data_IF_012469352893
#
_entry.id   IF_012469352893
#
_cell.length_a   1.000
_cell.length_b   1.000
_cell.length_c   1.000
_cell.angle_alpha   90.00
_cell.angle_beta   90.00
_cell.angle_gamma   90.00
#
_symmetry.space_group_name_H-M   'P 1'
#
loop_
_entity.id
_entity.type
_entity.pdbx_description
1 polymer ?
#
# COMPACT_ATOMS: atom_id res chain seq x y z
N UNK A 1 18.19 5.81 -2.06
CA UNK A 1 18.52 6.60 -2.78
C UNK A 1 16.92 7.34 -3.54
N UNK A 2 16.61 8.11 -3.20
CA UNK A 2 15.30 8.72 -4.16
C UNK A 2 15.48 8.66 -5.31
N UNK A 3 14.47 8.12 -6.18
CA UNK A 3 14.20 7.52 -7.55
C UNK A 3 14.08 8.99 -8.36
N UNK A 4 14.76 10.16 -8.13
CA UNK A 4 14.34 11.11 -8.76
C UNK A 4 14.78 11.46 -9.80
N UNK A 5 15.55 10.21 -10.70
CA UNK A 5 15.91 10.01 -12.09
C UNK A 5 14.42 9.36 -13.05
N UNK A 6 14.14 9.06 -12.23
CA UNK A 6 12.97 7.92 -12.73
C UNK A 6 11.59 9.30 -13.35
N UNK A 7 11.89 10.68 -12.73
CA UNK A 7 11.22 11.60 -13.49
C UNK A 7 11.37 12.09 -15.19
N UNK A 8 12.57 10.95 -15.43
CA UNK A 8 12.92 11.63 -17.17
C UNK A 8 11.89 10.54 -17.87
N UNK A 9 11.43 9.99 -17.36
CA UNK A 9 10.33 8.95 -17.76
C UNK A 9 9.22 9.02 -17.91
N UNK A 10 8.79 9.90 -17.71
CA UNK A 10 7.53 10.76 -17.62
C UNK A 10 7.67 11.70 -18.91
N UNK A 11 6.59 11.56 -20.05
CA UNK A 11 6.60 12.14 -21.32
C UNK A 11 6.67 13.40 -21.72
N UNK A 12 5.95 13.97 -20.70
CA UNK A 12 6.03 15.64 -20.70
C UNK A 12 7.64 16.48 -20.49
N UNK A 13 8.30 15.59 -19.79
CA UNK A 13 9.68 15.93 -19.18
C UNK A 13 10.73 16.00 -20.76
N UNK A 14 10.09 14.24 -21.30
CA UNK A 14 11.00 13.61 -21.81
C UNK A 14 11.20 14.62 -23.33
N UNK A 15 9.68 14.51 -23.72
CA UNK A 15 9.20 15.79 -24.62
C UNK A 15 9.98 16.78 -24.74
N UNK A 16 10.08 17.28 -23.57
CA UNK A 16 10.47 19.17 -23.73
C UNK A 16 12.06 18.80 -23.56
N UNK A 17 12.46 18.00 -23.22
CA UNK A 17 13.88 17.82 -23.67
C UNK A 17 14.25 17.85 -24.92
N UNK A 18 13.65 16.73 -25.20
CA UNK A 18 14.11 16.08 -26.60
C UNK A 18 14.04 17.30 -27.74
N UNK A 19 12.77 18.10 -27.34
CA UNK A 19 12.39 19.27 -28.89
C UNK A 19 13.16 20.53 -28.47
N UNK A 20 14.00 20.88 -27.04
CA UNK A 20 15.18 22.12 -26.83
C UNK A 20 15.90 22.21 -27.71
N UNK A 21 15.91 23.66 -27.99
CA UNK A 21 16.84 23.59 -29.45
C UNK A 21 18.19 24.50 -28.43
N UNK A 22 18.11 24.91 -27.38
CA UNK A 22 18.93 25.69 -26.35
C UNK A 22 18.87 25.76 -25.05
N UNK A 23 19.67 26.12 -23.93
CA UNK A 23 19.78 25.96 -23.03
C UNK A 23 18.62 26.76 -22.28
N UNK A 24 17.95 25.88 -21.67
CA UNK A 24 16.53 26.78 -20.91
C UNK A 24 16.22 26.09 -19.40
N UNK A 25 15.87 26.89 -18.29
CA UNK A 25 15.75 26.36 -16.98
C UNK A 25 13.81 26.56 -16.84
N UNK A 26 13.41 25.71 -16.80
CA UNK A 26 11.72 25.42 -16.75
C UNK A 26 11.20 25.43 -15.57
N UNK A 27 9.99 26.17 -14.90
CA UNK A 27 9.32 25.56 -13.60
C UNK A 27 8.23 25.05 -13.84
N UNK A 28 8.14 23.94 -13.36
CA UNK A 28 7.01 22.79 -12.67
C UNK A 28 6.47 22.73 -10.85
N UNK A 29 5.91 22.59 -10.58
CA UNK A 29 5.51 22.27 -9.78
C UNK A 29 4.94 20.58 -9.53
N UNK A 30 5.13 19.28 -8.99
CA UNK A 30 5.56 17.69 -9.20
C UNK A 30 4.20 17.84 -8.18
N UNK A 31 3.22 18.54 -7.17
CA UNK A 31 2.03 18.22 -7.12
C UNK A 31 1.27 19.32 -7.45
N UNK A 32 0.89 19.69 -8.85
CA UNK A 32 -0.16 20.12 -9.94
C UNK A 32 -1.15 20.68 -8.80
N UNK A 33 -2.21 20.64 -8.75
CA UNK A 33 -3.12 20.94 -7.79
C UNK A 33 -3.61 20.09 -5.79
N UNK A 34 -2.54 19.16 -5.99
CA UNK A 34 -2.92 18.21 -4.75
C UNK A 34 -2.62 19.20 -3.39
N UNK A 35 -2.32 20.23 -3.11
CA UNK A 35 -2.32 20.72 -1.78
C UNK A 35 -3.53 21.24 -1.88
N UNK A 36 -4.59 21.68 -2.67
CA UNK A 36 -5.92 22.02 -2.32
C UNK A 36 -6.81 20.93 -1.40
N UNK A 37 -6.59 19.77 -1.74
CA UNK A 37 -7.39 18.54 -1.03
C UNK A 37 -6.64 17.90 0.07
N UNK A 38 -5.38 17.90 -0.10
CA UNK A 38 -4.45 16.83 0.76
C UNK A 38 -3.29 17.51 1.10
N UNK A 39 -2.66 16.95 2.22
CA UNK A 39 -1.26 17.74 2.66
C UNK A 39 0.32 17.62 2.19
N UNK A 40 0.58 18.50 2.48
CA UNK A 40 2.05 17.79 1.53
C UNK A 40 2.96 17.01 1.79
N UNK A 41 2.75 15.99 3.20
CA UNK A 41 3.09 15.16 3.16
C UNK A 41 2.53 14.00 2.12
N UNK A 42 1.30 14.06 2.46
CA UNK A 42 0.42 12.90 1.32
C UNK A 42 0.97 13.00 -0.20
N UNK A 43 0.75 14.56 -0.51
CA UNK A 43 1.30 15.00 -1.61
C UNK A 43 2.86 14.76 -2.45
N UNK A 44 3.73 14.15 -1.43
CA UNK A 44 5.03 14.22 -1.00
C UNK A 44 5.16 12.51 -1.43
N UNK A 45 4.26 12.04 -0.74
CA UNK A 45 4.61 10.64 -0.74
C UNK A 45 3.87 9.65 -1.93
N UNK A 46 2.77 10.43 -2.30
CA UNK A 46 2.34 10.35 -3.77
C UNK A 46 3.00 10.06 -4.73
N UNK A 47 3.91 11.09 -4.50
CA UNK A 47 5.22 11.47 -5.85
C UNK A 47 6.18 10.40 -5.53
N UNK A 48 6.75 10.21 -4.30
CA UNK A 48 8.09 8.82 -4.37
C UNK A 48 6.93 7.95 -4.92
N UNK A 49 5.91 7.13 -3.78
CA UNK A 49 5.06 6.40 -4.91
C UNK A 49 5.29 6.21 -6.44
N UNK A 50 4.77 7.49 -6.91
CA UNK A 50 4.98 7.04 -8.30
C UNK A 50 6.37 6.99 -8.92
N UNK A 51 7.32 7.76 -8.28
CA UNK A 51 8.40 7.66 -9.11
C UNK A 51 9.06 6.17 -8.55
N UNK A 52 8.87 5.84 -7.43
CA UNK A 52 9.33 4.65 -7.53
C UNK A 52 8.93 3.17 -8.60
N UNK A 53 7.71 3.26 -8.94
CA UNK A 53 6.77 2.34 -9.81
C UNK A 53 7.55 2.54 -11.08
N UNK A 54 7.84 4.23 -11.63
CA UNK A 54 8.29 4.56 -13.12
C UNK A 54 9.99 4.00 -13.16
N UNK A 55 10.45 3.81 -11.62
CA UNK A 55 11.47 3.04 -11.42
C UNK A 55 11.82 1.96 -12.02
N UNK A 56 10.90 1.14 -11.16
CA UNK A 56 10.84 -0.48 -11.06
C UNK A 56 10.01 -0.99 -12.27
N UNK A 57 8.83 -0.65 -13.36
CA UNK A 57 7.89 -0.57 -13.68
C UNK A 57 7.38 0.28 -14.43
N UNK A 58 8.07 1.18 -15.94
CA UNK A 58 7.27 2.81 -16.33
C UNK A 58 6.03 2.04 -16.97
N UNK A 59 6.31 1.14 -17.96
CA UNK A 59 4.98 0.57 -18.69
C UNK A 59 3.92 0.79 -17.80
N UNK A 60 4.03 -0.66 -17.09
CA UNK A 60 3.05 -0.77 -16.01
C UNK A 60 2.64 0.29 -15.11
N UNK A 61 3.23 1.27 -14.84
CA UNK A 61 3.30 2.49 -13.98
C UNK A 61 2.13 3.30 -14.46
N UNK A 62 2.93 3.79 -16.05
CA UNK A 62 1.71 4.47 -17.19
C UNK A 62 -0.05 4.09 -17.06
N UNK A 63 -0.33 2.70 -17.50
CA UNK A 63 -1.05 2.02 -17.54
C UNK A 63 -2.01 2.58 -15.96
N UNK A 64 -1.09 2.09 -14.77
CA UNK A 64 -2.09 2.28 -13.79
C UNK A 64 -2.47 3.64 -13.25
N UNK A 65 -1.53 4.60 -13.74
CA UNK A 65 -1.76 6.06 -14.08
C UNK A 65 -2.93 6.41 -14.67
N UNK A 66 -3.02 5.97 -15.59
CA UNK A 66 -4.48 6.38 -16.93
C UNK A 66 -5.53 4.76 -16.80
N UNK A 67 -6.28 4.69 -15.58
CA UNK A 67 -7.14 4.00 -15.10
C UNK A 67 -8.29 4.00 -16.57
N UNK A 68 -8.55 4.86 -16.93
CA UNK A 68 -9.64 4.62 -18.06
C UNK A 68 -9.36 5.98 -19.34
N UNK A 69 -9.72 5.53 -20.58
CA UNK A 69 -9.29 6.41 -21.46
C UNK A 69 -9.90 7.26 -21.34
N UNK A 70 -10.96 7.80 -20.51
CA UNK A 70 -11.23 9.25 -20.58
C UNK A 70 -10.19 9.98 -19.84
N UNK A 71 -9.43 9.54 -18.84
CA UNK A 71 -8.45 10.29 -18.03
C UNK A 71 -7.32 11.13 -18.92
N UNK A 72 -7.63 12.41 -18.64
CA UNK A 72 -7.13 13.73 -18.83
C UNK A 72 -6.09 14.06 -18.10
N UNK A 73 -4.88 14.72 -18.91
CA UNK A 73 -3.84 15.02 -17.84
C UNK A 73 -3.88 16.68 -18.28
N UNK A 74 -4.03 17.99 -17.81
CA UNK A 74 -4.88 19.15 -18.26
C UNK A 74 -3.42 19.59 -19.01
N UNK A 75 -2.92 20.30 -19.64
CA UNK A 75 -1.90 21.19 -20.06
C UNK A 75 -0.48 21.48 -19.41
N UNK A 76 -1.07 22.36 -17.92
CA UNK A 76 -0.26 22.74 -17.19
C UNK A 76 0.29 21.71 -15.95
N UNK A 77 -0.81 20.70 -16.26
CA UNK A 77 -0.37 19.46 -15.31
C UNK A 77 0.93 18.46 -15.57
N UNK A 78 1.78 18.01 -14.40
CA UNK A 78 2.21 16.61 -15.08
C UNK A 78 1.54 15.29 -14.68
N UNK A 79 0.53 15.39 -14.17
CA UNK A 79 -0.46 13.98 -13.78
C UNK A 79 -1.31 13.88 -14.06
N UNK A 80 -2.31 13.43 -14.52
CA UNK A 80 -3.85 12.80 -14.86
C UNK A 80 -4.78 13.36 -13.82
N UNK A 81 -5.83 14.43 -14.25
CA UNK A 81 -6.81 14.86 -13.18
C UNK A 81 -7.55 13.94 -12.55
N UNK A 82 -7.55 13.09 -11.57
CA UNK A 82 -8.48 11.97 -10.74
C UNK A 82 -8.57 12.43 -9.72
N UNK A 83 -10.05 12.30 -9.30
CA UNK A 83 -10.53 12.51 -7.95
C UNK A 83 -9.87 11.63 -6.94
N UNK A 84 -10.18 12.18 -5.56
CA UNK A 84 -9.38 11.55 -4.22
C UNK A 84 -9.76 10.03 -4.20
N UNK A 85 -11.01 9.22 -4.19
CA UNK A 85 -11.18 8.78 -4.64
C UNK A 85 -10.18 7.55 -5.27
N UNK A 86 -10.18 7.90 -6.64
CA UNK A 86 -9.36 7.14 -7.62
C UNK A 86 -7.61 7.06 -7.52
N UNK A 87 -7.45 8.10 -6.92
CA UNK A 87 -5.98 8.30 -6.61
C UNK A 87 -5.91 7.05 -5.25
N UNK A 88 -6.49 7.26 -4.64
CA UNK A 88 -6.62 6.10 -3.40
C UNK A 88 -6.01 4.46 -4.29
N UNK A 89 -6.98 4.25 -5.16
CA UNK A 89 -6.65 3.11 -6.06
C UNK A 89 -5.80 2.95 -7.08
N UNK A 90 -5.00 4.20 -7.32
CA UNK A 90 -4.10 4.19 -8.13
C UNK A 90 -3.00 4.33 -7.20
N UNK A 91 -2.41 4.73 -5.84
CA UNK A 91 -1.83 4.44 -5.09
C UNK A 91 -1.64 3.58 -4.56
N UNK A 92 -2.96 2.56 -3.88
CA UNK A 92 -2.81 0.72 -3.84
C UNK A 92 -2.06 0.36 -4.67
N UNK A 93 -2.74 0.18 -6.35
CA UNK A 93 -2.27 -0.59 -7.23
C UNK A 93 -0.27 -0.39 -7.37
N UNK A 94 -0.19 1.06 -7.46
CA UNK A 94 1.21 1.26 -7.41
C UNK A 94 2.50 0.90 -5.87
N UNK A 95 1.74 0.67 -4.78
CA UNK A 95 2.04 0.29 -3.70
C UNK A 95 2.24 -1.74 -3.89
N UNK A 96 1.40 -1.85 -4.21
CA UNK A 96 1.43 -3.70 -4.82
C UNK A 96 1.92 -4.06 -5.68
N UNK A 97 2.23 -3.21 -7.01
CA UNK A 97 3.05 -3.62 -7.70
C UNK A 97 4.70 -3.24 -7.18
N UNK A 98 5.02 -2.50 -6.30
CA UNK A 98 6.53 -1.87 -6.19
C UNK A 98 6.65 -3.39 -5.14
N UNK A 99 5.80 -3.71 -3.88
CA UNK A 99 5.73 -4.86 -3.04
C UNK A 99 6.11 -6.29 -3.86
N UNK A 100 4.85 -6.51 -5.14
CA UNK A 100 5.05 -8.03 -5.59
C UNK A 100 6.49 -7.84 -6.17
N UNK A 101 6.84 -7.15 -6.79
CA UNK A 101 8.03 -6.82 -7.52
C UNK A 101 9.15 -7.18 -6.60
N UNK A 102 9.90 -6.45 -4.97
CA UNK A 102 10.43 -7.21 -3.96
C UNK A 102 10.29 -8.46 -4.08
N UNK A 103 9.03 -8.33 -3.37
CA UNK A 103 8.49 -10.18 -3.11
C UNK A 103 8.83 -11.23 -3.38
N UNK A 104 9.26 -10.89 -5.34
CA UNK A 104 9.44 -11.62 -6.40
C UNK A 104 11.55 -11.71 -6.20
N UNK A 105 11.91 -10.81 -6.04
CA UNK A 105 13.19 -10.68 -6.07
C UNK A 105 13.83 -10.90 -5.36
N UNK A 106 13.29 -11.13 -4.06
CA UNK A 106 14.16 -11.82 -2.60
C UNK A 106 13.44 -12.64 -2.48
N UNK A 107 12.37 -13.56 -2.80
CA UNK A 107 11.50 -14.28 -2.81
C UNK A 107 10.96 -14.27 -0.76
N UNK A 108 10.22 -13.66 -0.72
CA UNK A 108 9.83 -12.85 0.40
C UNK A 108 8.52 -12.72 0.51
N UNK A 109 7.34 -13.19 1.42
CA UNK A 109 5.93 -12.98 1.40
C UNK A 109 5.69 -11.51 1.45
N UNK A 110 5.16 -10.87 0.64
CA UNK A 110 4.85 -9.53 1.21
C UNK A 110 3.76 -9.08 2.19
N UNK A 111 3.29 -10.44 2.39
CA UNK A 111 1.91 -9.79 3.51
C UNK A 111 2.85 -10.16 4.97
N UNK A 112 4.30 -10.92 5.15
CA UNK A 112 5.12 -10.91 6.33
C UNK A 112 5.48 -9.26 6.28
N UNK A 113 5.62 -8.29 5.63
CA UNK A 113 6.15 -7.02 5.52
C UNK A 113 5.51 -5.97 6.61
N UNK A 114 6.15 -5.47 7.63
CA UNK A 114 5.94 -4.36 8.18
C UNK A 114 5.69 -3.41 7.80
N UNK A 115 4.91 -2.18 8.44
CA UNK A 115 4.69 -0.86 7.86
C UNK A 115 6.16 0.03 7.63
N UNK A 116 6.88 -0.32 8.38
CA UNK A 116 8.31 0.29 8.32
C UNK A 116 8.91 -0.36 7.38
N UNK A 117 9.26 -1.83 6.94
CA UNK A 117 9.93 -2.02 5.87
C UNK A 117 9.04 -1.93 4.42
N UNK A 118 7.97 -1.77 4.74
CA UNK A 118 6.91 -1.38 3.40
C UNK A 118 7.51 0.11 3.22
N UNK A 119 7.49 1.04 3.96
CA UNK A 119 7.86 2.45 3.86
C UNK A 119 9.66 2.18 3.02
N UNK A 120 10.46 1.57 4.03
CA UNK A 120 11.96 1.37 3.63
C UNK A 120 12.28 1.31 1.83
N UNK A 121 11.38 -0.14 1.67
CA UNK A 121 10.78 -0.58 0.28
C UNK A 121 10.66 0.68 -0.65
N UNK A 122 9.49 1.15 -0.35
CA UNK A 122 9.25 2.17 -1.18
C UNK A 122 10.20 3.64 -1.14
N UNK A 123 10.68 4.09 -0.09
CA UNK A 123 11.74 4.85 -0.25
C UNK A 123 13.11 4.40 -1.31
N UNK A 124 13.37 3.49 -1.37
CA UNK A 124 14.27 2.44 -1.87
C UNK A 124 15.84 2.32 -0.83
N UNK A 125 15.67 1.95 0.20
CA UNK A 125 16.27 1.74 0.91
C UNK A 125 16.58 0.19 0.85
N UNK A 126 17.93 -0.25 1.46
CA UNK A 126 18.71 -1.64 1.61
C UNK A 126 18.30 -2.28 2.45
N UNK A 127 16.90 -2.84 2.74
CA UNK A 127 16.40 -3.78 3.29
C UNK A 127 16.61 -5.44 3.15
N UNK A 128 17.29 -5.92 4.78
CA UNK A 128 17.45 -6.93 4.70
C UNK A 128 15.90 -7.92 4.88
N UNK A 129 16.39 -8.90 3.65
CA UNK A 129 14.77 -9.60 3.66
C UNK A 129 14.10 -10.61 4.93
N UNK A 130 13.39 -10.29 5.86
CA UNK A 130 12.39 -11.20 6.99
C UNK A 130 12.91 -12.35 6.81
N UNK A 131 13.44 -13.51 7.76
CA UNK A 131 13.70 -13.94 8.45
C UNK A 131 12.41 -14.74 7.99
N UNK A 132 13.02 -16.44 7.52
CA UNK A 132 11.84 -17.71 7.13
C UNK A 132 10.79 -17.82 8.32
N UNK A 133 11.52 -17.65 9.55
CA UNK A 133 10.78 -17.72 10.88
C UNK A 133 9.42 -17.04 11.20
N UNK A 134 10.33 -15.72 10.71
CA UNK A 134 9.43 -14.53 11.35
C UNK A 134 8.40 -14.82 9.77
N UNK A 135 7.96 -15.21 8.47
CA UNK A 135 7.28 -15.28 7.40
C UNK A 135 6.19 -16.45 7.98
N UNK A 136 6.91 -17.56 8.69
CA UNK A 136 5.62 -18.70 8.99
C UNK A 136 4.97 -17.61 10.14
N UNK A 137 5.33 -17.44 10.86
CA UNK A 137 4.65 -16.71 12.38
C UNK A 137 3.73 -15.81 11.69
N UNK A 138 4.06 -14.82 11.09
CA UNK A 138 2.87 -13.99 10.22
C UNK A 138 1.82 -14.63 9.22
N UNK A 139 2.22 -16.25 8.66
CA UNK A 139 1.33 -16.68 7.91
C UNK A 139 -0.02 -17.68 9.04
N UNK A 140 0.68 -18.03 10.20
CA UNK A 140 -0.16 -18.43 11.16
C UNK A 140 -0.93 -17.67 12.11
N UNK A 141 -0.79 -16.63 12.46
CA UNK A 141 -1.39 -15.64 12.78
C UNK A 141 -2.32 -14.96 11.63
N UNK A 142 -2.49 -15.06 10.43
CA UNK A 142 -3.05 -14.42 9.26
C UNK A 142 -4.32 -16.01 9.56
N UNK A 143 -4.00 -17.08 9.46
CA UNK A 143 -4.71 -17.89 9.66
C UNK A 143 -5.80 -17.86 10.62
N UNK A 144 -5.06 -17.64 11.68
CA UNK A 144 -5.87 -17.28 13.47
C UNK A 144 -6.69 -16.38 13.30
N UNK A 145 -6.32 -15.34 12.58
CA UNK A 145 -7.29 -13.94 12.77
C UNK A 145 -8.69 -14.36 11.19
N UNK A 146 -8.59 -15.18 10.34
CA UNK A 146 -9.78 -15.23 9.72
C UNK A 146 -10.47 -16.39 10.02
N UNK A 147 -9.95 -17.15 10.86
CA UNK A 147 -10.27 -18.00 11.83
C UNK A 147 -11.40 -17.60 12.90
N UNK A 148 -10.50 -16.54 13.42
CA UNK A 148 -11.28 -16.11 14.84
C UNK A 148 -12.42 -14.76 13.76
N UNK A 149 -12.46 -14.45 12.69
CA UNK A 149 -13.85 -14.09 12.55
C UNK A 149 -14.99 -14.74 12.25
N UNK A 150 -14.58 -16.43 11.92
CA UNK A 150 -15.49 -17.02 12.27
C UNK A 150 -16.49 -17.54 12.98
N UNK A 151 -15.86 -17.67 14.14
CA UNK A 151 -16.33 -17.72 15.80
C UNK A 151 -17.55 -16.99 16.17
N UNK A 152 -18.21 -16.29 15.36
CA UNK A 152 -19.15 -15.30 16.18
C UNK A 152 -19.98 -16.28 16.47
N UNK A 153 -20.14 -16.45 18.10
CA UNK A 153 -20.79 -17.39 18.37
C UNK A 153 -22.76 -16.83 18.12
N UNK A 154 -23.41 -17.18 17.88
CA UNK A 154 -25.07 -16.41 17.46
C UNK A 154 -26.24 -17.14 18.44
N UNK A 155 -26.23 -16.52 19.53
CA UNK A 155 -27.18 -16.94 20.82
C UNK A 155 -28.74 -16.09 19.98
N UNK A 156 -29.57 -17.13 20.19
CA UNK A 156 -31.19 -17.36 19.70
C UNK A 156 -31.41 -17.16 21.06
N UNK A 157 -32.78 -16.15 21.43
CA UNK A 157 -33.58 -16.28 22.70
C UNK A 157 -35.35 -15.72 21.79
N UNK A 158 -35.78 -16.21 22.65
CA UNK A 158 -37.37 -15.74 22.59
C UNK A 158 -38.22 -14.76 23.48
N UNK A 159 -38.69 -13.88 23.14
CA UNK A 159 -39.21 -12.86 24.72
C UNK A 159 -40.16 -13.66 25.05
N UNK A 160 -40.81 -12.78 25.80
CA UNK A 160 -42.37 -13.66 26.76
C UNK A 160 -43.54 -13.03 25.35
N UNK A 161 -43.39 -12.48 24.30
CA UNK A 161 -44.14 -11.80 23.77
C UNK A 161 -44.05 -13.15 22.48
N UNK A 162 -42.85 -13.93 21.85
CA UNK A 162 -42.85 -14.81 21.04
C UNK A 162 -41.71 -14.22 20.02
N UNK A 163 -41.23 -12.84 20.06
CA UNK A 163 -40.13 -12.69 18.84
C UNK A 163 -39.13 -13.09 19.14
N UNK A 164 -38.19 -13.46 18.04
CA UNK A 164 -36.93 -14.24 18.21
C UNK A 164 -36.10 -12.98 18.07
N UNK A 165 -35.16 -13.08 19.32
CA UNK A 165 -34.00 -12.22 19.49
C UNK A 165 -32.79 -12.83 18.98
N UNK A 166 -31.96 -13.06 17.89
CA UNK A 166 -30.85 -12.80 17.40
C UNK A 166 -29.81 -12.27 17.86
N UNK A 167 -28.34 -12.31 18.87
CA UNK A 167 -27.84 -11.55 19.42
C UNK A 167 -25.98 -12.34 18.81
N UNK A 168 -25.40 -11.61 17.59
CA UNK A 168 -24.15 -12.44 17.55
C UNK A 168 -23.08 -11.52 18.36
N UNK A 169 -22.49 -12.56 19.31
CA UNK A 169 -21.67 -12.19 19.93
C UNK A 169 -19.93 -12.16 18.99
N UNK A 170 -19.39 -10.93 18.71
CA UNK A 170 -17.67 -11.54 18.04
C UNK A 170 -17.18 -11.23 19.15
N UNK A 171 -16.88 -11.74 20.61
CA UNK A 171 -15.63 -11.33 21.05
C UNK A 171 -15.17 -12.86 21.75
N UNK A 172 -14.06 -12.97 21.71
CA UNK A 172 -13.22 -13.83 21.85
C UNK A 172 -12.77 -13.46 23.41
N UNK A 173 -12.62 -12.33 24.12
CA UNK A 173 -12.13 -11.48 24.94
C UNK A 173 -12.05 -12.35 26.49
N UNK A 174 -13.55 -13.52 26.62
CA UNK A 174 -14.17 -13.56 28.09
C UNK A 174 -13.63 -15.42 27.89
N UNK A 175 -13.01 -15.80 27.09
CA UNK A 175 -12.66 -17.42 26.85
C UNK A 175 -11.12 -17.19 27.53
N UNK A 176 -10.37 -16.31 27.89
CA UNK A 176 -8.93 -16.53 28.18
C UNK A 176 -8.56 -16.48 29.70
N UNK A 177 -8.58 -17.64 30.34
CA UNK A 177 -8.40 -17.90 31.74
C UNK A 177 -6.92 -17.72 31.70
N UNK A 178 -6.56 -17.05 32.45
CA UNK A 178 -5.82 -15.75 32.81
C UNK A 178 -4.95 -17.02 33.57
N UNK A 179 -3.52 -17.12 32.81
CA UNK A 179 -2.42 -18.21 33.53
C UNK A 179 -1.41 -17.36 33.83
N UNK A 180 -0.74 -17.11 34.71
CA UNK A 180 0.46 -16.18 35.14
C UNK A 180 1.81 -17.11 34.82
N UNK A 181 1.94 -17.86 34.19
CA UNK A 181 3.24 -18.54 34.00
C UNK A 181 3.71 -18.17 32.13
N UNK A 182 4.50 -17.28 31.87
CA UNK A 182 5.72 -17.49 31.22
C UNK A 182 6.35 -19.06 30.50
N UNK A 183 5.47 -19.72 29.66
CA UNK A 183 6.39 -20.45 29.82
C UNK A 183 7.75 -20.62 28.14
N UNK A 184 8.82 -20.60 28.59
CA UNK A 184 9.59 -19.54 27.77
C UNK A 184 10.49 -21.05 27.05
N UNK A 185 9.72 -22.61 27.60
CA UNK A 185 10.03 -23.56 26.64
C UNK A 185 9.62 -24.01 25.40
N UNK A 186 8.15 -22.85 25.29
CA UNK A 186 7.84 -23.23 23.77
C UNK A 186 8.41 -21.94 22.72
N UNK A 187 9.39 -21.34 23.11
CA UNK A 187 10.14 -20.28 22.67
C UNK A 187 11.61 -21.23 21.95
N UNK A 188 11.52 -22.12 22.68
CA UNK A 188 13.04 -22.79 22.85
C UNK A 188 13.00 -23.43 21.38
N UNK A 189 12.39 -23.88 20.95
CA UNK A 189 12.41 -25.13 19.81
C UNK A 189 12.62 -24.55 18.00
#
# INVERSE_FOLDING_TARGET
>A
MLPFQAIMKVEKFGDLILKATEPQMVLFNLYDDWLKTISSYTAFSRVILIMRGMHINPDKTKVILKPDKTTVTEPHHIWPSLIDEEWIKVELALKDMILADYGKKNNVNVASLTQSEVRDIILGMEISAPSQQRQQIADIEKQTKEQSQVTATTTRTVNKHGDEIITATTSNYEAATFASRTEWRIRAI
#
